data_IF_710449517637
#
_entry.id   IF_710449517637
#
_cell.length_a   1.000
_cell.length_b   1.000
_cell.length_c   1.000
_cell.angle_alpha   90.00
_cell.angle_beta   90.00
_cell.angle_gamma   90.00
#
_symmetry.space_group_name_H-M   'P 1'
#
loop_
_entity.id
_entity.type
_entity.pdbx_description
1 polymer ?
#
# COMPACT_ATOMS: atom_id res chain seq x y z
N UNK A 1 10.62 -38.26 -16.48
CA UNK A 1 11.20 -37.11 -17.22
C UNK A 1 9.90 -36.15 -17.12
N UNK A 2 10.50 -34.92 -16.51
CA UNK A 2 9.28 -33.56 -16.59
C UNK A 2 9.45 -33.69 -18.39
N UNK A 3 8.92 -33.90 -18.93
CA UNK A 3 8.60 -33.21 -20.17
C UNK A 3 8.89 -31.95 -20.54
N UNK A 4 9.54 -31.23 -21.28
CA UNK A 4 9.76 -29.78 -21.18
C UNK A 4 8.39 -29.06 -22.05
N UNK A 5 7.63 -29.01 -21.10
CA UNK A 5 6.69 -27.98 -21.51
C UNK A 5 6.78 -26.80 -21.47
N UNK A 6 6.06 -27.01 -22.50
CA UNK A 6 6.80 -25.72 -23.88
C UNK A 6 6.33 -23.86 -22.78
N UNK A 7 7.10 -23.13 -22.53
CA UNK A 7 7.41 -21.89 -21.90
C UNK A 7 5.76 -21.51 -21.78
N UNK A 8 5.29 -21.14 -23.21
CA UNK A 8 3.99 -20.50 -23.36
C UNK A 8 2.56 -21.57 -22.85
N UNK A 9 2.44 -22.53 -22.82
CA UNK A 9 1.67 -23.93 -21.43
C UNK A 9 2.23 -23.30 -20.47
N UNK A 10 3.47 -23.45 -19.85
CA UNK A 10 3.28 -23.10 -18.48
C UNK A 10 2.54 -21.59 -18.32
N UNK A 11 3.23 -20.75 -19.00
CA UNK A 11 2.46 -19.18 -18.69
C UNK A 11 0.94 -19.29 -18.28
N UNK A 12 0.00 -19.73 -19.47
CA UNK A 12 -0.92 -19.94 -19.37
C UNK A 12 -1.46 -20.89 -18.25
N UNK A 13 -0.96 -21.79 -17.69
CA UNK A 13 -1.10 -23.05 -17.01
C UNK A 13 -0.97 -22.25 -15.39
N UNK A 14 0.05 -21.74 -15.28
CA UNK A 14 0.77 -20.59 -13.87
C UNK A 14 -1.47 -19.44 -13.59
N UNK A 15 -1.46 -18.65 -15.07
CA UNK A 15 -2.02 -17.97 -14.94
C UNK A 15 -3.43 -19.05 -14.45
N UNK A 16 -3.85 -19.77 -15.58
CA UNK A 16 -4.88 -20.51 -14.90
C UNK A 16 -5.07 -20.60 -13.01
N UNK A 17 -4.03 -21.31 -12.72
CA UNK A 17 -3.99 -21.90 -11.17
C UNK A 17 -4.03 -20.22 -10.59
N UNK A 18 -3.56 -19.46 -10.73
CA UNK A 18 -3.60 -18.21 -10.20
C UNK A 18 -5.18 -17.59 -10.07
N UNK A 19 -5.85 -17.72 -10.98
CA UNK A 19 -7.34 -17.40 -11.14
C UNK A 19 -7.77 -18.28 -10.41
N UNK A 20 -7.64 -19.22 -10.45
CA UNK A 20 -8.41 -20.03 -9.79
C UNK A 20 -8.13 -20.76 -7.79
N UNK A 21 -7.29 -19.70 -7.85
CA UNK A 21 -6.46 -19.25 -6.19
C UNK A 21 -6.29 -20.87 -5.92
N UNK A 22 -5.38 -21.81 -6.72
CA UNK A 22 -4.24 -22.84 -6.25
C UNK A 22 -3.34 -22.72 -6.32
N UNK A 23 -3.14 -22.28 -4.65
CA UNK A 23 -1.57 -22.15 -4.38
C UNK A 23 -0.26 -23.12 -4.73
N UNK A 24 -1.00 -24.36 -4.31
CA UNK A 24 -0.01 -25.32 -4.61
C UNK A 24 0.51 -25.10 -6.49
N UNK A 25 -0.56 -26.18 -7.03
CA UNK A 25 -0.36 -26.10 -8.14
C UNK A 25 0.49 -24.60 -8.81
N UNK A 26 0.31 -23.06 -8.48
CA UNK A 26 1.21 -22.05 -9.14
C UNK A 26 2.58 -22.10 -8.03
N UNK A 27 2.77 -22.71 -7.24
CA UNK A 27 4.37 -22.49 -6.81
C UNK A 27 5.11 -23.93 -7.40
N UNK A 28 4.31 -24.48 -7.97
CA UNK A 28 5.30 -25.69 -8.32
C UNK A 28 5.91 -25.08 -10.16
N UNK A 29 4.64 -24.36 -10.77
CA UNK A 29 4.74 -23.86 -12.03
C UNK A 29 6.25 -22.47 -11.29
N UNK A 30 5.77 -21.77 -10.31
CA UNK A 30 6.68 -20.56 -10.09
C UNK A 30 8.03 -21.00 -10.05
N UNK A 31 8.32 -22.47 -9.00
CA UNK A 31 10.22 -22.79 -9.04
C UNK A 31 10.14 -23.09 -10.52
N UNK A 32 10.07 -23.08 -11.72
CA UNK A 32 10.28 -23.67 -13.04
C UNK A 32 10.89 -22.19 -13.57
N UNK A 33 12.23 -22.31 -14.18
CA UNK A 33 13.12 -21.42 -14.58
C UNK A 33 12.86 -20.23 -15.75
N UNK A 34 11.94 -21.07 -16.24
CA UNK A 34 11.15 -20.20 -17.59
C UNK A 34 10.03 -19.93 -17.71
N UNK A 35 9.60 -18.99 -16.10
CA UNK A 35 8.00 -18.62 -16.54
C UNK A 35 8.39 -16.63 -16.46
N UNK A 36 7.25 -16.00 -17.39
CA UNK A 36 7.09 -15.47 -17.98
C UNK A 36 5.82 -14.54 -16.65
N UNK A 37 6.63 -14.25 -15.60
CA UNK A 37 5.25 -13.45 -14.58
C UNK A 37 4.47 -12.31 -15.40
N UNK A 38 4.93 -11.79 -15.91
CA UNK A 38 4.29 -10.76 -16.95
C UNK A 38 3.38 -11.23 -18.18
N UNK A 39 3.46 -12.62 -18.01
CA UNK A 39 2.30 -13.14 -18.67
C UNK A 39 0.86 -12.09 -19.00
N UNK A 40 0.47 -11.87 -20.32
CA UNK A 40 -0.98 -10.99 -20.17
C UNK A 40 -1.92 -12.30 -21.08
N UNK A 41 -3.11 -12.40 -20.25
CA UNK A 41 -4.41 -13.43 -20.89
C UNK A 41 -4.36 -11.91 -22.29
N UNK A 42 -5.81 -12.95 -23.11
CA UNK A 42 -6.60 -11.98 -24.07
C UNK A 42 -7.31 -10.72 -23.49
N UNK A 43 -7.72 -10.97 -22.53
CA UNK A 43 -8.51 -9.99 -21.56
C UNK A 43 -7.34 -9.27 -20.81
N UNK A 44 -6.01 -9.11 -20.82
CA UNK A 44 -4.86 -8.44 -20.42
C UNK A 44 -4.83 -8.89 -19.08
N UNK A 45 -5.18 -9.95 -18.31
CA UNK A 45 -5.09 -10.22 -16.92
C UNK A 45 -3.51 -11.02 -16.93
N UNK A 46 -3.25 -10.45 -15.75
CA UNK A 46 -1.66 -11.21 -15.92
C UNK A 46 -1.52 -12.04 -13.84
N UNK A 47 -1.09 -13.22 -13.97
CA UNK A 47 -0.96 -14.17 -12.64
C UNK A 47 -1.41 -12.54 -10.98
N UNK A 48 -0.40 -11.89 -11.52
CA UNK A 48 -0.79 -10.96 -10.31
C UNK A 48 -1.85 -10.19 -9.97
N UNK A 49 -2.31 -10.10 -10.86
CA UNK A 49 -3.49 -9.26 -11.07
C UNK A 49 -4.47 -10.44 -10.56
N UNK A 50 -4.68 -11.45 -10.98
CA UNK A 50 -5.38 -12.82 -10.57
C UNK A 50 -4.91 -12.74 -9.23
N UNK A 51 -4.17 -13.18 -8.42
CA UNK A 51 -3.28 -12.78 -7.04
C UNK A 51 -3.98 -12.00 -6.41
N UNK A 52 -3.74 -10.88 -7.13
CA UNK A 52 -3.87 -9.63 -6.50
C UNK A 52 -5.92 -9.47 -5.86
N UNK A 53 -6.93 -9.62 -6.75
CA UNK A 53 -7.91 -10.18 -6.91
C UNK A 53 -8.14 -10.97 -5.60
N UNK A 54 -7.80 -11.99 -5.58
CA UNK A 54 -8.08 -13.28 -4.88
C UNK A 54 -7.92 -13.38 -3.47
N UNK A 55 -6.34 -12.64 -3.11
CA UNK A 55 -5.67 -12.25 -1.76
C UNK A 55 -5.31 -12.75 -1.59
N UNK A 56 -3.98 -13.79 -2.23
CA UNK A 56 -2.87 -14.82 -1.70
C UNK A 56 -1.79 -13.88 -1.39
N UNK A 57 -1.47 -13.37 -0.44
CA UNK A 57 -0.57 -12.65 0.23
C UNK A 57 1.17 -13.35 -0.52
N UNK A 58 0.95 -14.64 0.00
CA UNK A 58 2.32 -15.12 -0.51
C UNK A 58 2.83 -15.27 -1.80
N UNK A 59 1.63 -16.18 -2.46
CA UNK A 59 1.77 -16.08 -4.33
C UNK A 59 1.78 -14.49 -4.58
N UNK A 60 1.68 -13.08 -3.75
CA UNK A 60 2.05 -12.13 -4.34
C UNK A 60 3.27 -11.67 -3.61
N UNK A 61 4.05 -12.05 -2.62
CA UNK A 61 5.01 -12.00 -2.05
C UNK A 61 6.28 -12.58 -3.47
N UNK A 62 5.34 -13.44 -3.48
CA UNK A 62 6.79 -14.32 -4.88
C UNK A 62 6.63 -13.78 -6.15
N UNK A 63 5.78 -13.47 -6.49
CA UNK A 63 5.53 -12.63 -8.03
C UNK A 63 6.43 -11.64 -7.88
N UNK A 64 6.43 -11.06 -7.25
CA UNK A 64 6.21 -9.02 -6.80
C UNK A 64 8.22 -9.54 -6.56
N UNK A 65 8.76 -9.93 -5.54
CA UNK A 65 10.17 -10.13 -5.23
C UNK A 65 10.99 -11.08 -6.00
N UNK A 66 10.36 -11.85 -6.38
CA UNK A 66 11.04 -13.05 -7.10
C UNK A 66 11.00 -12.98 -8.64
N UNK A 67 9.88 -12.78 -9.15
CA UNK A 67 9.50 -12.56 -10.34
C UNK A 67 9.84 -11.22 -10.82
N UNK A 68 9.59 -10.41 -10.54
CA UNK A 68 9.60 -8.97 -10.54
C UNK A 68 8.40 -8.14 -11.31
N UNK A 69 7.38 -9.29 -10.91
CA UNK A 69 6.07 -9.06 -12.10
C UNK A 69 5.34 -7.82 -11.68
N UNK A 70 5.69 -6.96 -11.04
CA UNK A 70 5.71 -5.22 -10.72
C UNK A 70 6.21 -4.29 -12.01
N UNK A 71 6.93 -4.94 -12.66
CA UNK A 71 7.87 -3.91 -13.45
C UNK A 71 7.12 -3.30 -14.93
N UNK A 72 5.84 -4.25 -14.98
CA UNK A 72 5.03 -3.65 -16.37
C UNK A 72 3.97 -2.54 -15.86
N UNK A 73 4.00 -2.63 -14.39
CA UNK A 73 2.98 -1.45 -13.68
C UNK A 73 3.59 -0.19 -13.95
N UNK A 74 5.24 -0.34 -13.83
CA UNK A 74 5.80 0.80 -13.40
C UNK A 74 6.30 1.16 -14.57
N UNK A 75 5.33 2.44 -14.88
CA UNK A 75 5.88 3.36 -16.21
C UNK A 75 7.35 3.65 -16.15
N UNK A 76 8.25 3.26 -17.12
CA UNK A 76 9.33 3.52 -16.80
C UNK A 76 9.64 5.41 -16.63
N UNK A 77 10.60 5.81 -16.12
CA UNK A 77 11.05 7.11 -15.68
C UNK A 77 11.64 7.29 -17.51
N UNK A 78 10.43 8.10 -18.38
CA UNK A 78 10.98 8.35 -19.95
C UNK A 78 11.47 9.72 -18.80
N UNK A 79 13.19 9.64 -20.03
CA UNK A 79 13.94 10.50 -19.53
C UNK A 79 12.92 12.04 -19.73
N UNK A 80 12.09 12.80 -18.96
CA UNK A 80 11.69 14.09 -18.50
C UNK A 80 13.43 14.70 -17.96
N UNK A 81 14.10 15.17 -18.73
CA UNK A 81 14.77 16.37 -18.36
C UNK A 81 15.04 16.56 -16.82
N UNK A 82 15.61 16.56 -16.13
CA UNK A 82 16.18 16.77 -14.66
C UNK A 82 15.52 17.86 -14.03
N UNK A 83 14.47 18.07 -13.67
CA UNK A 83 13.91 19.18 -12.97
C UNK A 83 14.31 18.50 -11.62
N UNK A 84 15.06 18.84 -10.92
CA UNK A 84 15.66 18.14 -9.65
C UNK A 84 14.33 18.60 -8.58
N UNK A 85 13.45 18.92 -8.90
CA UNK A 85 12.02 19.55 -8.18
C UNK A 85 10.71 18.64 -8.50
N UNK A 86 10.73 18.09 -9.32
CA UNK A 86 9.79 16.81 -10.05
C UNK A 86 9.16 15.85 -9.22
N UNK A 87 8.06 16.38 -8.59
CA UNK A 87 6.96 15.50 -7.53
C UNK A 87 7.14 13.95 -8.03
N UNK A 88 6.92 12.59 -7.86
CA UNK A 88 6.79 11.65 -7.94
C UNK A 88 5.00 11.31 -8.30
N UNK A 89 4.43 12.16 -7.86
CA UNK A 89 3.16 12.06 -7.79
C UNK A 89 1.81 13.46 -8.63
N UNK A 90 2.62 13.14 -9.86
CA UNK A 90 2.22 14.57 -10.60
C UNK A 90 0.62 14.45 -10.94
N UNK A 91 -0.31 15.02 -11.28
CA UNK A 91 -1.50 14.44 -11.24
C UNK A 91 -1.29 14.63 -12.84
N UNK A 92 -2.29 13.73 -13.05
CA UNK A 92 -2.22 13.44 -14.98
C UNK A 92 -3.36 14.76 -15.05
N UNK A 93 -2.58 15.33 -16.09
CA UNK A 93 -3.25 16.20 -17.32
C UNK A 93 -4.50 15.49 -18.12
N UNK A 94 -5.49 15.49 -17.62
CA UNK A 94 -6.63 15.17 -18.52
C UNK A 94 -7.45 13.78 -19.03
N UNK A 95 -8.28 13.42 -18.69
CA UNK A 95 -8.88 12.42 -19.36
C UNK A 95 -8.68 11.44 -20.50
N UNK A 96 -7.39 12.00 -21.21
CA UNK A 96 -7.53 11.87 -22.41
C UNK A 96 -6.43 10.61 -22.44
N UNK A 97 -5.84 10.20 -21.27
CA UNK A 97 -5.03 9.13 -21.19
C UNK A 97 -5.87 7.40 -20.94
N UNK A 98 -5.70 7.02 -22.34
CA UNK A 98 -6.70 5.13 -21.73
C UNK A 98 -5.97 4.90 -20.76
N UNK A 99 -6.63 4.68 -19.38
CA UNK A 99 -5.47 4.26 -18.55
C UNK A 99 -5.84 2.56 -18.32
N UNK A 100 -5.22 1.57 -17.76
CA UNK A 100 -5.19 0.64 -17.34
C UNK A 100 -5.39 -0.12 -15.98
N UNK A 101 -5.94 -1.17 -15.65
CA UNK A 101 -5.84 -1.88 -14.45
C UNK A 101 -4.81 -2.22 -13.71
N UNK A 102 -4.45 -1.92 -13.22
CA UNK A 102 -3.17 -2.39 -12.10
C UNK A 102 -3.45 -3.27 -11.12
N UNK A 103 -3.13 -4.25 -10.65
CA UNK A 103 -3.22 -5.13 -9.40
C UNK A 103 -3.55 -4.21 -8.14
N UNK A 104 -3.09 -3.15 -8.05
CA UNK A 104 -3.50 -2.15 -7.10
C UNK A 104 -4.75 -1.91 -6.93
N UNK A 105 -5.62 -1.47 -8.26
CA UNK A 105 -6.53 -1.19 -8.25
C UNK A 105 -7.55 -2.72 -7.79
N UNK A 106 -7.21 -3.98 -7.90
CA UNK A 106 -7.72 -5.01 -7.72
C UNK A 106 -7.61 -5.43 -5.95
N UNK A 107 -6.53 -5.50 -5.56
CA UNK A 107 -6.22 -5.66 -3.79
C UNK A 107 -6.53 -4.21 -3.43
N UNK A 108 -6.91 -2.87 -3.81
CA UNK A 108 -7.67 -2.02 -3.46
C UNK A 108 -9.25 -2.06 -3.36
N UNK A 109 -9.79 -2.76 -4.18
CA UNK A 109 -11.09 -2.99 -4.26
C UNK A 109 -11.71 -3.89 -3.80
N UNK A 110 -11.02 -4.87 -3.62
CA UNK A 110 -11.17 -6.15 -2.39
C UNK A 110 -10.40 -6.21 -0.93
N UNK A 111 -10.08 -5.03 -0.80
CA UNK A 111 -9.79 -5.17 0.80
C UNK A 111 -8.30 -5.30 0.98
N UNK A 112 -7.66 -6.04 0.15
CA UNK A 112 -6.54 -7.17 0.53
C UNK A 112 -5.25 -5.87 1.00
N UNK A 113 -5.61 -5.40 2.05
CA UNK A 113 -4.24 -4.48 2.70
C UNK A 113 -3.00 -5.44 2.74
N UNK A 114 -2.77 -5.89 3.02
CA UNK A 114 -1.47 -6.89 3.03
C UNK A 114 -0.55 -6.73 1.28
N UNK A 115 -1.49 -7.47 0.65
CA UNK A 115 -1.21 -7.30 -0.86
C UNK A 115 -1.10 -5.53 -1.11
N UNK A 116 -1.85 -4.54 -0.65
CA UNK A 116 -1.60 -2.95 -1.06
C UNK A 116 0.04 -2.66 -0.79
N UNK A 117 0.32 -3.07 0.31
CA UNK A 117 1.65 -2.66 1.13
C UNK A 117 2.81 -2.99 0.20
N UNK A 118 2.65 -4.78 -0.21
CA UNK A 118 3.63 -5.20 -0.99
C UNK A 118 3.71 -4.43 -1.88
N UNK A 119 2.54 -4.27 -3.09
CA UNK A 119 2.64 -3.25 -4.43
C UNK A 119 3.04 -2.26 -4.06
N UNK A 120 2.75 -1.08 -2.73
CA UNK A 120 3.16 -0.12 -3.07
C UNK A 120 5.10 0.14 -2.65
N UNK A 121 5.77 -1.58 -1.98
CA UNK A 121 6.83 -1.38 -1.42
C UNK A 121 7.53 -1.54 -2.94
N UNK A 122 7.03 -1.79 -3.83
CA UNK A 122 7.45 -2.60 -5.02
C UNK A 122 7.32 -1.02 -6.38
N UNK A 123 6.74 -0.08 -5.65
CA UNK A 123 6.57 1.23 -6.59
C UNK A 123 5.38 1.52 -7.34
N UNK A 124 4.48 0.42 -7.75
CA UNK A 124 3.55 0.68 -8.15
C UNK A 124 2.74 2.41 -7.59
N UNK A 125 1.84 2.85 -8.40
CA UNK A 125 1.74 3.83 -8.17
C UNK A 125 0.10 4.14 -7.86
N UNK A 126 0.14 4.57 -6.58
CA UNK A 126 -2.03 4.56 -6.28
C UNK A 126 -2.33 5.49 -6.94
N UNK A 127 -1.49 6.50 -7.99
CA UNK A 127 -2.59 7.32 -8.74
C UNK A 127 -2.71 6.86 -10.09
N UNK A 128 -2.05 5.96 -10.72
CA UNK A 128 -2.34 5.27 -11.70
C UNK A 128 -3.84 5.12 -11.93
N UNK A 129 -3.99 5.38 -13.10
CA UNK A 129 -5.74 5.77 -13.48
C UNK A 129 -5.94 4.13 -14.32
N UNK A 130 -7.53 3.75 -14.33
CA UNK A 130 -7.87 2.65 -14.69
C UNK A 130 -8.49 2.99 -16.22
N UNK A 131 -9.32 2.28 -16.76
CA UNK A 131 -10.15 2.44 -18.53
C UNK A 131 -10.73 3.47 -18.51
N UNK A 132 -11.68 3.66 -16.75
CA UNK A 132 -12.56 5.37 -16.53
C UNK A 132 -11.78 6.16 -15.61
N UNK A 133 -10.53 6.05 -15.42
CA UNK A 133 -10.32 7.29 -14.67
C UNK A 133 -9.97 7.01 -13.79
N UNK A 134 -10.30 5.77 -12.95
CA UNK A 134 -10.21 6.06 -11.42
C UNK A 134 -9.04 5.11 -11.27
N UNK A 135 -8.84 5.56 -9.79
CA UNK A 135 -7.53 5.70 -9.06
C UNK A 135 -7.46 4.70 -8.54
N UNK A 136 -6.70 3.76 -7.83
CA UNK A 136 -6.50 3.16 -6.41
C UNK A 136 -7.64 3.57 -5.37
N UNK A 137 -7.43 4.73 -5.45
CA UNK A 137 -8.36 5.24 -3.82
C UNK A 137 -9.89 5.43 -4.13
N UNK A 138 -9.99 5.63 -5.40
CA UNK A 138 -11.47 5.41 -6.51
C UNK A 138 -12.32 3.97 -5.76
N UNK A 139 -11.06 2.93 -6.30
CA UNK A 139 -11.53 1.58 -5.86
C UNK A 139 -11.81 1.21 -4.56
N UNK A 140 -10.86 1.88 -4.11
CA UNK A 140 -11.38 1.51 -2.00
C UNK A 140 -11.99 1.91 -1.31
N UNK A 141 -12.84 3.14 -2.15
CA UNK A 141 -13.31 4.21 -1.49
C UNK A 141 -15.16 3.31 -1.96
N UNK A 142 -15.33 2.83 -3.31
CA UNK A 142 -16.30 2.38 -4.29
C UNK A 142 -16.50 0.70 -2.90
N UNK A 143 -15.37 0.03 -2.87
CA UNK A 143 -15.74 -0.91 -2.13
C UNK A 143 -16.06 -0.53 -0.38
N UNK A 144 -15.81 0.47 -0.02
CA UNK A 144 -15.76 0.79 1.77
C UNK A 144 -14.63 0.23 2.17
N UNK A 145 -13.35 0.33 1.89
CA UNK A 145 -12.27 -0.66 2.63
C UNK A 145 -11.50 0.95 3.21
N UNK A 146 -11.79 1.03 4.75
CA UNK A 146 -11.52 2.11 5.26
C UNK A 146 -9.74 1.49 5.37
N UNK A 147 -9.30 0.01 5.65
CA UNK A 147 -7.76 0.23 6.05
C UNK A 147 -7.33 0.79 5.31
N UNK A 148 -7.46 0.66 3.57
CA UNK A 148 -6.77 0.73 2.10
C UNK A 148 -6.63 2.04 2.46
N UNK A 149 -7.97 2.66 2.38
CA UNK A 149 -7.92 4.38 2.27
C UNK A 149 -7.12 5.06 3.41
N UNK A 150 -6.59 4.80 4.71
CA UNK A 150 -6.19 5.13 5.91
C UNK A 150 -4.35 4.44 5.30
N UNK A 151 -4.25 3.97 5.11
CA UNK A 151 -3.00 3.23 4.43
C UNK A 151 -2.59 4.61 2.99
N UNK A 152 -3.52 5.13 2.25
CA UNK A 152 -3.22 5.75 1.13
C UNK A 152 -2.69 7.29 1.60
N UNK A 153 -3.86 7.83 2.95
CA UNK A 153 -4.03 8.97 3.05
C UNK A 153 -2.31 9.28 4.30
N UNK A 154 -1.78 7.75 4.78
CA UNK A 154 -0.97 7.87 5.50
C UNK A 154 0.68 8.03 4.67
N UNK A 155 0.48 7.66 3.25
CA UNK A 155 1.19 7.69 2.18
C UNK A 155 1.14 9.15 1.55
N UNK A 156 0.18 10.13 1.62
CA UNK A 156 -0.43 11.24 1.24
C UNK A 156 -0.52 11.30 -0.12
N UNK A 157 -1.57 11.14 -0.40
CA UNK A 157 -2.13 10.33 -1.60
C UNK A 157 -3.23 11.38 -1.45
N UNK A 158 -3.47 11.74 -3.00
CA UNK A 158 -4.66 12.74 -2.79
C UNK A 158 -6.01 12.29 -2.94
N UNK A 159 -6.73 12.94 -2.03
CA UNK A 159 -8.13 12.22 -2.39
C UNK A 159 -8.93 12.68 -2.87
N UNK A 160 -8.75 13.78 -3.57
CA UNK A 160 -9.55 14.95 -4.80
C UNK A 160 -9.68 14.99 -6.23
N UNK A 161 -9.03 13.70 -6.08
CA UNK A 161 -8.66 13.44 -8.03
C UNK A 161 -9.90 12.99 -8.14
N UNK A 162 -10.16 13.19 -9.56
CA UNK A 162 -11.66 12.97 -10.19
C UNK A 162 -10.99 12.23 -11.40
N UNK A 163 -11.96 11.00 -11.82
CA UNK A 163 -12.07 9.99 -12.57
C UNK A 163 -12.26 10.61 -13.84
N UNK A 164 -12.95 10.25 -14.94
CA UNK A 164 -13.26 10.46 -16.41
C UNK A 164 -14.67 10.99 -16.60
N UNK A 165 -15.54 10.62 -15.38
CA UNK A 165 -16.48 10.87 -15.25
C UNK A 165 -16.96 12.02 -14.19
N UNK A 166 -16.13 12.51 -13.72
CA UNK A 166 -15.92 13.59 -12.76
C UNK A 166 -16.31 13.48 -11.41
N UNK A 167 -15.92 12.22 -11.41
CA UNK A 167 -16.65 11.96 -9.49
C UNK A 167 -14.96 11.65 -8.95
N UNK A 168 -14.96 12.12 -7.94
CA UNK A 168 -14.18 12.08 -6.61
C UNK A 168 -14.07 10.70 -5.97
N UNK A 169 -13.09 9.75 -5.38
CA UNK A 169 -13.44 9.31 -4.45
C UNK A 169 -14.70 9.21 -3.17
N UNK A 170 -14.77 10.34 -2.62
CA UNK A 170 -16.04 10.72 -1.76
C UNK A 170 -17.42 10.65 -2.49
N UNK A 171 -17.34 10.38 -4.01
CA UNK A 171 -18.72 10.33 -4.63
C UNK A 171 -18.85 9.53 -5.00
N UNK A 172 -17.74 8.61 -4.94
CA UNK A 172 -18.11 6.72 -4.95
C UNK A 172 -18.31 5.78 -3.66
N UNK A 173 -17.94 6.56 -2.56
CA UNK A 173 -17.74 5.68 -1.25
C UNK A 173 -19.27 5.68 -0.70
N UNK A 174 -19.08 4.34 -0.41
CA UNK A 174 -20.36 3.76 -0.22
C UNK A 174 -21.16 3.47 1.25
N UNK A 175 -19.76 3.62 2.23
CA UNK A 175 -20.03 3.54 4.16
C UNK A 175 -19.29 4.92 4.05
N UNK A 176 -20.67 5.33 5.83
CA UNK A 176 -20.25 6.40 6.45
C UNK A 176 -19.15 6.38 6.63
N UNK A 177 -18.07 5.77 7.17
CA UNK A 177 -16.80 5.90 7.99
C UNK A 177 -16.17 6.12 6.90
N UNK A 178 -15.84 5.71 5.26
CA UNK A 178 -14.85 5.73 3.95
C UNK A 178 -15.21 7.38 3.29
N UNK A 179 -16.95 8.12 3.68
CA UNK A 179 -17.16 9.73 3.44
C UNK A 179 -16.51 10.28 5.11
N UNK A 180 -16.65 10.05 6.11
CA UNK A 180 -15.86 10.93 7.53
C UNK A 180 -14.48 10.89 7.08
N UNK A 181 -13.92 10.17 6.25
CA UNK A 181 -11.96 10.26 6.69
C UNK A 181 -12.09 10.86 5.34
N UNK A 182 -12.28 10.33 4.53
CA UNK A 182 -12.54 11.39 2.92
C UNK A 182 -12.82 12.75 2.92
N UNK A 183 -13.56 13.10 3.84
CA UNK A 183 -14.00 14.52 4.25
C UNK A 183 -13.28 15.26 5.45
N UNK A 184 -12.95 14.62 6.45
CA UNK A 184 -12.16 14.85 7.20
C UNK A 184 -10.62 15.46 6.65
N UNK A 185 -9.95 14.01 5.47
CA UNK A 185 -8.48 14.67 5.12
C UNK A 185 -8.83 15.91 4.09
N UNK A 186 -10.19 15.99 3.07
CA UNK A 186 -10.36 17.42 2.30
C UNK A 186 -10.53 18.45 3.51
N UNK A 187 -11.36 18.81 3.79
CA UNK A 187 -11.68 19.62 5.41
C UNK A 187 -10.05 19.95 5.44
N UNK A 188 -9.47 18.95 6.29
CA UNK A 188 -7.93 20.02 7.00
C UNK A 188 -7.15 20.46 5.82
N UNK A 189 -7.35 21.61 6.08
CA UNK A 189 -5.91 22.26 4.89
C UNK A 189 -5.22 22.86 6.08
N UNK A 190 -4.61 22.37 7.17
CA UNK A 190 -3.13 22.85 8.07
C UNK A 190 -3.13 21.78 8.65
N UNK A 191 -1.88 21.76 8.94
CA UNK A 191 -1.00 20.99 9.79
C UNK A 191 -1.47 21.15 10.94
N UNK A 192 -1.81 19.85 11.67
CA UNK A 192 -2.07 20.30 13.34
C UNK A 192 -1.09 20.50 14.31
N UNK A 193 0.65 20.15 13.71
CA UNK A 193 1.72 20.15 14.75
C UNK A 193 1.81 22.37 14.57
N UNK A 194 2.06 22.17 13.20
CA UNK A 194 3.00 23.71 12.69
C UNK A 194 1.66 24.65 12.11
N UNK A 195 0.74 24.15 11.84
CA UNK A 195 -0.26 25.48 11.17
C UNK A 195 0.02 25.53 9.79
N UNK A 196 0.86 25.18 9.08
CA UNK A 196 1.09 25.02 7.63
C UNK A 196 0.11 25.05 6.89
N UNK A 197 -0.26 25.50 6.12
CA UNK A 197 -0.68 25.51 4.78
C UNK A 197 -0.17 24.20 4.21
N UNK A 198 -1.74 23.63 3.48
CA UNK A 198 -1.47 22.09 2.92
C UNK A 198 -1.77 22.08 1.13
N UNK A 199 -0.63 22.02 0.38
CA UNK A 199 -0.66 22.39 -0.89
C UNK A 199 0.14 21.32 -1.71
N UNK A 200 0.08 21.25 -3.08
CA UNK A 200 1.15 19.85 -4.11
C UNK A 200 2.84 20.26 -3.30
N UNK A 201 2.97 21.30 -2.27
CA UNK A 201 4.07 20.98 -1.89
C UNK A 201 4.24 20.61 -0.56
N UNK A 202 3.48 21.01 -0.05
CA UNK A 202 3.35 20.59 1.49
C UNK A 202 2.22 19.20 1.94
N UNK A 203 2.25 18.22 1.27
CA UNK A 203 1.69 17.00 1.30
C UNK A 203 1.25 17.17 2.98
N UNK A 204 -0.09 16.43 2.53
CA UNK A 204 -1.36 16.12 4.15
C UNK A 204 -0.92 14.24 4.39
N UNK A 205 -0.02 13.89 4.94
CA UNK A 205 0.51 12.99 5.63
C UNK A 205 -1.08 12.77 7.01
N UNK A 206 -1.38 11.54 6.50
CA UNK A 206 -2.55 10.60 8.01
C UNK A 206 -1.35 10.35 9.40
N UNK A 207 -1.38 10.53 10.45
CA UNK A 207 -1.39 9.36 11.33
C UNK A 207 -1.65 8.38 12.14
N UNK A 208 -1.69 7.53 11.70
CA UNK A 208 -2.22 6.18 11.67
C UNK A 208 -2.35 5.82 13.37
N UNK A 209 -1.74 6.46 14.34
CA UNK A 209 -1.65 6.43 15.97
C UNK A 209 -2.82 7.60 16.32
N UNK A 210 -2.75 9.13 15.95
CA UNK A 210 -3.52 10.12 16.52
C UNK A 210 -4.70 10.39 15.23
N UNK A 211 -4.70 9.72 14.10
CA UNK A 211 -6.05 10.27 13.53
C UNK A 211 -6.08 10.71 12.63
N UNK A 212 -5.05 11.89 12.60
CA UNK A 212 -4.70 13.45 12.48
C UNK A 212 -4.14 13.51 11.17
N UNK A 213 -4.45 14.48 10.22
CA UNK A 213 -3.17 14.86 9.43
C UNK A 213 -2.17 16.25 9.68
N UNK A 214 -0.76 15.75 9.24
CA UNK A 214 0.55 16.80 9.18
C UNK A 214 1.20 16.85 7.72
N UNK A 215 2.12 17.70 7.83
CA UNK A 215 2.65 17.80 7.07
C UNK A 215 3.90 17.19 7.13
N UNK A 216 4.98 16.91 5.91
CA UNK A 216 6.02 16.16 5.73
C UNK A 216 6.75 16.42 7.38
N UNK A 217 7.10 17.72 7.37
CA UNK A 217 8.12 18.27 8.25
C UNK A 217 7.72 17.75 9.67
N UNK A 218 6.42 17.32 9.95
CA UNK A 218 6.18 17.12 11.17
C UNK A 218 5.43 15.57 11.46
N UNK A 219 5.92 14.56 10.49
CA UNK A 219 5.59 13.67 10.51
C UNK A 219 6.56 12.37 9.49
N UNK A 220 6.55 11.18 9.97
CA UNK A 220 7.39 10.55 9.71
C UNK A 220 6.52 9.61 9.32
N UNK A 221 7.53 8.80 8.02
CA UNK A 221 6.94 7.77 6.93
C UNK A 221 7.72 6.61 6.63
N UNK A 222 7.45 5.33 7.67
CA UNK A 222 8.59 4.40 7.59
C UNK A 222 7.77 3.11 6.88
N UNK A 223 8.88 2.22 6.71
CA UNK A 223 8.13 0.72 6.54
C UNK A 223 8.80 0.01 7.87
N UNK A 224 7.70 -0.81 8.66
CA UNK A 224 7.58 -1.61 9.55
C UNK A 224 7.60 -3.19 9.29
N UNK A 225 7.77 -3.66 9.61
CA UNK A 225 7.66 -5.15 10.41
C UNK A 225 5.97 -5.57 10.75
N UNK A 226 5.60 -5.99 9.95
CA UNK A 226 3.85 -6.66 9.92
C UNK A 226 4.05 -7.95 11.49
N UNK A 227 4.86 -8.64 11.08
CA UNK A 227 4.54 -9.53 12.25
C UNK A 227 6.07 -10.09 12.80
N UNK A 228 6.00 -11.02 13.70
CA UNK A 228 7.50 -11.32 14.61
C UNK A 228 8.00 -12.22 13.64
N UNK A 229 7.84 -13.03 13.12
CA UNK A 229 7.93 -13.85 11.90
C UNK A 229 8.36 -12.83 10.28
N UNK A 230 7.76 -11.74 10.24
CA UNK A 230 8.37 -11.01 8.82
C UNK A 230 9.49 -11.14 9.02
N UNK A 231 10.19 -11.27 7.44
CA UNK A 231 11.73 -11.21 7.69
C UNK A 231 11.54 -9.70 6.68
N UNK A 232 10.85 -9.13 6.14
CA UNK A 232 10.98 -7.64 5.34
C UNK A 232 10.19 -6.48 6.12
N UNK A 233 10.70 -5.17 5.81
CA UNK A 233 9.57 -4.11 6.53
C UNK A 233 8.67 -3.69 5.17
N UNK A 234 7.24 -4.15 5.33
CA UNK A 234 6.26 -4.24 4.28
C UNK A 234 5.03 -3.61 4.94
N UNK A 235 4.75 -3.18 5.95
CA UNK A 235 3.78 -2.36 6.38
C UNK A 235 4.31 -1.21 6.06
N UNK A 236 3.24 -0.09 5.58
CA UNK A 236 3.65 1.30 5.56
C UNK A 236 3.08 1.82 6.80
N UNK A 237 3.75 2.82 7.52
CA UNK A 237 3.49 3.55 8.54
C UNK A 237 3.09 4.88 8.33
N UNK A 238 3.01 5.80 9.09
CA UNK A 238 2.92 7.27 9.42
C UNK A 238 2.45 7.46 10.54
N UNK A 239 3.41 8.15 10.96
CA UNK A 239 3.51 8.81 12.66
C UNK A 239 3.56 10.10 12.32
N UNK A 240 2.91 11.29 13.45
CA UNK A 240 3.37 12.51 13.70
C UNK A 240 4.69 12.72 14.50
N UNK A 241 5.17 13.16 14.87
CA UNK A 241 6.49 13.82 15.71
C UNK A 241 6.25 13.45 16.78
N UNK A 242 5.65 13.49 17.83
CA UNK A 242 4.83 13.99 18.72
C UNK A 242 4.50 11.88 18.75
N UNK A 243 3.94 11.43 18.15
CA UNK A 243 3.70 9.76 18.12
C UNK A 243 4.97 8.43 18.39
N UNK A 244 5.35 9.45 17.35
CA UNK A 244 6.54 8.82 16.94
C UNK A 244 8.07 8.84 18.37
N UNK A 245 8.05 10.18 18.60
CA UNK A 245 8.63 10.25 19.82
C UNK A 245 8.40 9.28 21.18
N UNK A 246 7.05 8.87 21.34
CA UNK A 246 6.15 8.19 22.19
C UNK A 246 6.63 7.20 21.97
N UNK A 247 6.44 6.28 20.46
CA UNK A 247 6.43 5.15 20.47
C UNK A 247 8.22 4.52 20.82
N UNK A 248 9.39 5.31 20.42
CA UNK A 248 10.52 5.51 20.54
C UNK A 248 11.14 5.57 22.15
N UNK A 249 10.27 6.03 22.96
CA UNK A 249 10.57 6.27 24.34
C UNK A 249 9.99 4.97 24.76
N UNK A 250 8.78 4.13 24.86
CA UNK A 250 8.28 3.26 25.10
C UNK A 250 9.41 1.80 24.47
N UNK A 251 9.95 1.87 23.67
CA UNK A 251 10.76 0.78 22.98
C UNK A 251 12.09 1.01 23.53
N UNK A 252 12.86 1.85 23.67
CA UNK A 252 13.64 1.67 24.71
C UNK A 252 13.44 1.35 26.08
N UNK A 253 12.38 2.15 26.84
CA UNK A 253 12.03 1.51 28.22
C UNK A 253 11.76 -0.23 27.98
N UNK A 254 11.19 -0.45 27.29
CA UNK A 254 11.04 -2.04 26.72
C UNK A 254 11.98 -2.90 26.73
N UNK A 255 13.45 -2.00 26.04
CA UNK A 255 14.91 -3.22 26.18
C UNK A 255 15.17 -2.81 27.61
N UNK A 256 15.04 -1.86 27.68
CA UNK A 256 15.86 -1.23 29.15
C UNK A 256 15.16 -2.30 30.43
N UNK A 257 14.13 -2.61 30.32
CA UNK A 257 13.26 -3.66 31.32
C UNK A 257 13.64 -4.81 30.66
N UNK A 258 13.60 -5.34 29.56
CA UNK A 258 13.79 -6.54 29.38
C UNK A 258 15.18 -7.19 29.61
N UNK A 259 16.16 -6.33 29.66
CA UNK A 259 17.68 -6.27 29.77
C UNK A 259 18.29 -6.17 31.26
N UNK A 260 17.33 -5.70 31.80
CA UNK A 260 17.32 -5.71 33.78
C UNK A 260 16.57 -6.96 34.17
N UNK A 261 15.58 -7.73 33.56
CA UNK A 261 14.48 -8.54 34.01
C UNK A 261 13.83 -8.19 34.89
N UNK A 262 13.05 -6.69 34.86
CA UNK A 262 12.14 -6.44 35.43
C UNK A 262 10.88 -6.17 35.16
N UNK A 263 10.09 -7.12 35.25
CA UNK A 263 8.98 -7.47 34.79
C UNK A 263 8.16 -6.64 35.18
N UNK A 264 8.30 -5.60 36.05
CA UNK A 264 6.99 -5.07 36.73
C UNK A 264 6.80 -4.10 35.61
N UNK A 265 8.00 -3.62 35.76
CA UNK A 265 8.31 -2.22 34.45
C UNK A 265 7.69 -2.64 33.16
N UNK A 266 7.70 -3.92 32.62
CA UNK A 266 7.61 -4.23 31.25
C UNK A 266 5.87 -4.04 30.96
N UNK A 267 5.15 -4.45 32.25
CA UNK A 267 3.58 -4.50 32.64
C UNK A 267 3.24 -3.21 31.87
N UNK A 268 3.75 -2.23 33.24
CA UNK A 268 3.25 -0.80 33.40
C UNK A 268 3.90 0.00 31.69
N UNK A 269 4.92 -0.34 30.94
CA UNK A 269 5.34 -0.02 29.71
C UNK A 269 4.15 -0.38 28.59
N UNK A 270 3.92 -1.68 28.76
CA UNK A 270 2.93 -2.12 27.96
C UNK A 270 1.22 -1.89 28.35
N UNK A 271 0.57 -1.25 29.52
CA UNK A 271 -0.62 -0.78 29.78
C UNK A 271 -0.21 0.84 29.19
N UNK A 272 0.68 1.59 29.34
CA UNK A 272 1.13 2.83 29.11
C UNK A 272 0.48 3.17 27.76
N UNK A 273 1.56 2.06 26.55
CA UNK A 273 1.06 2.12 25.43
C UNK A 273 -0.17 1.76 25.02
N UNK A 274 -0.69 0.65 25.54
CA UNK A 274 -1.89 0.24 24.89
C UNK A 274 -3.29 1.33 25.51
N UNK A 275 -2.54 2.69 26.39
CA UNK A 275 -3.68 3.08 26.50
C UNK A 275 -3.90 4.47 25.88
N UNK A 276 -2.66 4.34 24.82
CA UNK A 276 -2.45 5.43 24.12
C UNK A 276 -2.27 5.27 22.50
N UNK A 277 -2.67 4.11 22.45
CA UNK A 277 -3.19 3.26 20.94
C UNK A 277 -1.49 3.49 20.01
N UNK A 278 -0.35 3.36 21.42
CA UNK A 278 0.88 3.02 20.37
C UNK A 278 0.95 1.88 20.43
N UNK A 279 1.30 0.98 18.70
CA UNK A 279 2.33 -0.02 18.88
C UNK A 279 3.96 0.25 19.20
N UNK A 280 3.97 -1.15 19.73
CA UNK A 280 5.47 -1.08 19.69
C UNK A 280 6.36 -2.15 18.77
N UNK A 281 7.48 -1.81 18.27
CA UNK A 281 8.07 -2.35 17.27
C UNK A 281 7.86 -3.88 17.14
N UNK A 282 7.20 -4.97 16.60
CA UNK A 282 7.00 -6.61 17.13
C UNK A 282 8.11 -7.28 16.98
N UNK A 283 9.43 -7.05 16.82
CA UNK A 283 10.80 -6.90 17.10
C UNK A 283 11.23 -7.57 18.41
N UNK A 284 10.74 -6.22 18.94
CA UNK A 284 10.80 -6.46 20.28
C UNK A 284 10.13 -7.45 21.38
N UNK A 285 8.89 -7.96 20.89
CA UNK A 285 7.83 -8.46 21.43
C UNK A 285 8.24 -10.13 21.19
#
# INVERSE_FOLDING_TARGET
>A
EMVEMDPEVANQNLLQACKDNDEETALEYLEGKEINASYESEDKWTPLSWVCCNGNDKLAHILLKEHGAASMYIKDKEEKEEEEDSDPFKKPEDAKEVGRYTPLHWASYKGHFRIVWLLLKEGLSPLDIDVFGNTAVHQAAASGNLPVLECYLSRGVDMELKNSRGHTAYDLATTKEVKDIINEAIATERCVSCHSVFDFKNIRYYCITCKRFYCTKCSNTLWEYDTAESEHQEKPVCRCNSCDDKKKKGERSMKEAMDTMNFETVDEVLSELRTKNLDLDVKLM
#
